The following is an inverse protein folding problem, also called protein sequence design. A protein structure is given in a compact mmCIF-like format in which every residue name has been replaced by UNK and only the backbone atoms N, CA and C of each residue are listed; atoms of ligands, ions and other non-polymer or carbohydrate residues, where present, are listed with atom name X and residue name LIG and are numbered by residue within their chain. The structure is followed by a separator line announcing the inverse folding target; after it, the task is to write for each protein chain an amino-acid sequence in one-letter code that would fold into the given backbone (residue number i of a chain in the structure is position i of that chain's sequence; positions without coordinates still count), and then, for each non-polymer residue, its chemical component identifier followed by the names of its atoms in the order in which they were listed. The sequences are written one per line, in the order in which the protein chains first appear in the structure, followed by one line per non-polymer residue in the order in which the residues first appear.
data_IF_115577869321
#
_entry.id   IF_115577869321
#
_cell.length_a   1.000
_cell.length_b   1.000
_cell.length_c   1.000
_cell.angle_alpha   90.00
_cell.angle_beta   90.00
_cell.angle_gamma   90.00
#
_symmetry.space_group_name_H-M   'P 1'
#
loop_
_entity.id
_entity.type
_entity.pdbx_description
1 polymer ?
#
# COMPACT_ATOMS: atom_id res chain seq x y z
N UNK A 1 -3.56 8.66 -17.05
CA UNK A 1 -2.02 8.18 -17.83
C UNK A 1 -1.00 7.82 -16.90
N UNK A 2 -1.27 6.37 -16.39
CA UNK A 2 -0.78 5.66 -14.98
C UNK A 2 0.65 5.33 -15.36
N UNK A 3 1.47 5.80 -15.39
CA UNK A 3 2.81 5.58 -15.48
C UNK A 3 3.34 4.21 -14.59
N UNK A 4 3.67 3.13 -15.22
CA UNK A 4 3.63 1.75 -14.91
C UNK A 4 5.53 1.51 -14.69
N UNK A 5 5.87 1.46 -13.91
CA UNK A 5 7.09 0.99 -13.63
C UNK A 5 7.50 -0.04 -13.42
N UNK A 6 7.90 -1.04 -14.89
CA UNK A 6 7.94 -2.11 -14.68
C UNK A 6 9.59 -2.44 -14.57
N UNK A 7 10.13 -2.75 -13.37
CA UNK A 7 11.29 -3.29 -13.29
C UNK A 7 11.49 -5.05 -13.49
N UNK A 8 11.95 -5.50 -14.50
CA UNK A 8 12.79 -6.69 -15.34
C UNK A 8 14.17 -6.74 -14.34
N UNK A 9 13.39 -8.14 -12.84
CA UNK A 9 14.88 -8.37 -12.58
C UNK A 9 15.32 -10.00 -12.99
N UNK A 10 15.91 -10.57 -13.64
CA UNK A 10 16.00 -11.67 -13.54
C UNK A 10 16.25 -12.61 -12.94
N UNK A 11 15.62 -13.47 -12.99
CA UNK A 11 15.13 -14.66 -11.55
C UNK A 11 16.41 -15.63 -11.73
N UNK A 12 17.48 -15.62 -10.78
CA UNK A 12 18.26 -17.22 -10.44
C UNK A 12 18.38 -17.75 -9.25
N UNK A 13 17.68 -19.29 -9.49
CA UNK A 13 17.82 -19.78 -8.21
C UNK A 13 17.05 -20.20 -6.62
N UNK A 14 15.95 -20.53 -6.73
CA UNK A 14 14.77 -20.81 -5.09
C UNK A 14 15.89 -21.32 -4.23
N UNK A 15 16.08 -20.33 -3.20
CA UNK A 15 15.42 -20.57 -2.09
C UNK A 15 15.57 -19.76 -1.07
N UNK A 16 15.89 -18.58 -1.32
CA UNK A 16 15.09 -17.38 -0.61
C UNK A 16 13.98 -16.85 -0.58
N UNK A 17 12.77 -17.10 0.32
CA UNK A 17 11.47 -17.21 -0.02
C UNK A 17 10.90 -15.72 -0.62
N UNK A 18 9.77 -15.49 -0.59
CA UNK A 18 8.76 -14.27 -1.95
C UNK A 18 8.49 -13.38 -0.31
N UNK A 19 9.42 -13.18 0.58
CA UNK A 19 8.76 -11.89 1.23
C UNK A 19 10.39 -11.35 1.56
N UNK A 20 11.49 -11.94 1.08
CA UNK A 20 12.42 -11.11 1.08
C UNK A 20 12.34 -10.29 -0.30
N UNK A 21 11.36 -9.93 -1.37
CA UNK A 21 11.00 -9.33 -2.32
C UNK A 21 9.83 -8.64 -2.31
N UNK A 22 9.23 -8.54 -0.87
CA UNK A 22 8.07 -7.20 -0.70
C UNK A 22 8.62 -5.90 -0.17
N UNK A 23 9.87 -6.22 0.31
CA UNK A 23 10.03 -4.46 1.11
C UNK A 23 10.48 -3.81 -0.13
N UNK A 24 11.27 -3.69 -1.24
CA UNK A 24 11.53 -2.92 -2.27
C UNK A 24 10.06 -2.66 -3.23
N UNK A 25 9.66 -3.44 -3.62
CA UNK A 25 7.89 -2.97 -4.07
C UNK A 25 7.33 -2.00 -2.68
N UNK A 26 7.35 -2.50 -2.17
CA UNK A 26 6.25 -1.75 -1.16
C UNK A 26 6.75 -0.03 -0.45
N UNK A 27 8.31 -0.31 -0.45
CA UNK A 27 8.77 0.97 0.14
C UNK A 27 9.01 1.96 -1.15
N UNK A 28 8.59 1.38 -2.87
CA UNK A 28 8.31 2.53 -3.70
C UNK A 28 7.41 2.92 -3.64
N UNK A 29 5.73 2.07 -3.48
CA UNK A 29 4.94 2.33 -3.31
C UNK A 29 4.28 3.23 -2.28
N UNK A 30 5.09 3.47 -0.68
CA UNK A 30 4.84 3.93 -0.13
C UNK A 30 5.51 5.38 -0.40
N UNK A 31 6.80 5.52 -1.05
CA UNK A 31 7.21 6.56 -1.29
C UNK A 31 6.43 7.57 -2.56
N UNK A 32 6.21 6.74 -3.03
CA UNK A 32 4.93 7.32 -4.31
C UNK A 32 4.22 7.84 -4.00
N UNK A 33 3.36 7.40 -3.33
CA UNK A 33 1.83 7.69 -2.72
C UNK A 33 1.68 8.58 -1.19
N UNK A 34 3.23 9.13 -0.63
CA UNK A 34 3.34 9.55 0.25
C UNK A 34 3.50 11.23 -0.39
N UNK A 35 4.49 11.43 -1.53
CA UNK A 35 4.64 11.97 -2.60
C UNK A 35 3.65 12.76 -3.45
N UNK A 36 2.51 11.91 -4.00
CA UNK A 36 1.43 12.23 -4.34
C UNK A 36 0.63 12.85 -3.31
N UNK A 37 0.36 12.26 -1.92
CA UNK A 37 -0.51 13.27 -0.29
C UNK A 37 0.42 14.86 -0.30
N UNK A 38 1.56 14.90 -1.11
CA UNK A 38 2.43 15.82 -0.32
C UNK A 38 3.01 16.29 0.91
N UNK A 39 3.25 14.92 1.41
CA UNK A 39 3.74 14.41 2.89
C UNK A 39 5.21 14.24 2.92
N UNK A 40 5.59 15.13 3.93
CA UNK A 40 6.93 14.69 4.33
C UNK A 40 7.34 13.42 4.62
N UNK A 41 8.59 12.52 5.20
CA UNK A 41 8.42 11.62 5.80
C UNK A 41 8.03 11.34 7.17
N UNK A 42 8.91 12.95 8.00
CA UNK A 42 7.94 13.03 9.25
C UNK A 42 7.07 12.56 9.75
N UNK A 43 6.29 13.50 8.75
CA UNK A 43 4.68 13.51 8.94
C UNK A 43 3.86 12.08 8.43
N UNK A 44 4.52 11.45 7.67
CA UNK A 44 3.81 10.15 7.52
C UNK A 44 4.13 9.40 8.50
N UNK A 45 5.47 9.20 8.89
CA UNK A 45 5.96 8.35 10.17
C UNK A 45 5.11 8.83 11.15
N UNK A 46 5.02 10.00 12.03
CA UNK A 46 3.64 10.63 13.07
C UNK A 46 2.52 9.76 12.64
N UNK A 47 1.58 9.77 11.48
CA UNK A 47 0.57 9.26 11.24
C UNK A 47 0.25 7.97 11.35
N UNK A 48 1.76 7.21 10.88
CA UNK A 48 1.60 5.62 10.94
C UNK A 48 2.11 5.02 12.28
N UNK A 49 2.58 6.10 13.22
CA UNK A 49 3.38 5.91 14.33
C UNK A 49 4.44 4.88 14.34
N UNK A 50 5.55 5.21 13.78
CA UNK A 50 6.82 4.76 13.72
C UNK A 50 7.42 5.89 13.88
N UNK A 51 9.37 5.97 13.72
CA UNK A 51 9.84 6.95 13.18
C UNK A 51 10.34 7.10 12.28
N UNK A 52 10.70 8.58 11.54
CA UNK A 52 11.44 8.62 10.18
C UNK A 52 11.93 8.20 9.96
N UNK A 53 13.07 7.51 10.86
CA UNK A 53 14.24 6.71 10.36
C UNK A 53 13.71 5.51 9.71
N UNK A 54 12.66 4.99 10.99
CA UNK A 54 12.26 3.70 10.33
C UNK A 54 12.18 3.41 9.04
N UNK A 55 10.63 4.98 8.42
CA UNK A 55 9.78 5.07 7.45
C UNK A 55 11.30 5.15 6.18
N UNK A 56 12.42 5.68 6.26
CA UNK A 56 13.45 6.03 5.36
C UNK A 56 13.99 4.87 5.13
N UNK A 57 14.02 3.71 6.05
CA UNK A 57 14.64 2.18 5.75
C UNK A 57 13.30 1.25 4.77
N UNK A 58 12.04 1.60 5.52
CA UNK A 58 11.41 1.17 4.49
C UNK A 58 10.69 1.10 3.27
N UNK A 59 11.06 2.55 3.10
CA UNK A 59 11.21 3.18 1.90
C UNK A 59 12.30 2.93 0.81
N UNK A 60 13.33 2.25 1.55
CA UNK A 60 14.19 2.36 0.72
C UNK A 60 14.46 0.44 0.47
N UNK A 61 13.28 -0.15 0.66
CA UNK A 61 13.18 -1.55 1.03
C UNK A 61 14.01 -2.06 2.33
N UNK A 62 14.52 -1.73 3.07
CA UNK A 62 15.36 -2.34 3.76
C UNK A 62 15.20 -3.06 5.27
N UNK A 63 13.32 -2.90 4.98
CA UNK A 63 12.54 -3.27 6.08
C UNK A 63 11.47 -4.22 5.66
N UNK A 64 11.65 -5.46 6.56
CA UNK A 64 10.22 -6.15 6.04
C UNK A 64 8.97 -5.83 7.03
N UNK A 65 7.64 -5.17 6.54
CA UNK A 65 6.54 -4.56 7.46
C UNK A 65 5.92 -6.00 7.93
N UNK A 66 5.37 -5.42 9.54
CA UNK A 66 4.46 -6.25 10.14
C UNK A 66 3.15 -6.60 9.39
N UNK A 67 2.28 -6.86 9.59
CA UNK A 67 0.93 -6.55 9.23
C UNK A 67 0.48 -5.31 9.76
N UNK A 68 0.05 -5.39 10.97
CA UNK A 68 -0.28 -4.15 11.71
C UNK A 68 0.28 -3.41 11.11
N UNK A 69 1.52 -3.06 11.02
CA UNK A 69 2.33 -1.57 10.53
C UNK A 69 1.72 -1.24 8.77
N UNK A 70 1.69 -2.47 7.89
CA UNK A 70 0.71 -2.40 6.90
C UNK A 70 -0.87 -1.46 7.07
N UNK A 71 -1.66 -2.16 7.93
CA UNK A 71 -2.59 -1.44 8.03
C UNK A 71 -2.98 -0.05 8.66
N UNK A 72 -1.92 0.65 9.44
CA UNK A 72 -1.30 1.92 9.90
C UNK A 72 -1.04 2.75 8.46
N UNK A 73 0.11 2.16 7.80
CA UNK A 73 0.24 2.96 6.84
C UNK A 73 -1.36 3.41 5.96
N UNK A 74 -1.81 2.03 5.47
CA UNK A 74 -2.78 2.36 4.60
C UNK A 74 -3.79 3.35 5.21
N UNK A 75 -4.13 3.51 6.54
CA UNK A 75 -5.11 4.55 7.46
C UNK A 75 -4.22 5.58 7.27
N UNK A 76 -3.29 5.87 7.37
CA UNK A 76 -2.51 6.92 7.45
C UNK A 76 -2.11 8.13 5.77
N UNK A 77 -2.73 6.63 4.43
CA UNK A 77 -2.51 7.06 3.59
C UNK A 77 -4.22 7.79 3.29
N UNK A 78 -5.35 7.20 3.70
CA UNK A 78 -6.64 6.89 3.30
C UNK A 78 -6.51 6.05 2.20
N UNK A 79 -5.86 4.81 2.07
CA UNK A 79 -6.01 4.22 0.60
C UNK A 79 -6.10 2.92 1.02
N UNK A 80 -6.43 1.89 0.16
CA UNK A 80 -6.40 0.37 0.49
C UNK A 80 -5.37 0.12 0.22
N UNK A 81 -4.25 -0.71 1.05
CA UNK A 81 -3.21 -1.62 0.32
C UNK A 81 -3.45 -2.84 -0.31
N UNK A 82 -3.32 -3.38 -1.97
CA UNK A 82 -3.54 -3.80 -2.38
C UNK A 82 -1.80 -4.63 -2.54
N UNK A 83 -1.23 -5.86 -2.04
CA UNK A 83 -0.79 -6.65 -2.47
C UNK A 83 -0.74 -8.33 -3.29
N UNK A 84 -0.21 -8.11 -4.55
CA UNK A 84 -0.62 -9.04 -5.21
C UNK A 84 0.69 -10.02 -5.63
N UNK A 85 0.53 -11.09 -5.42
CA UNK A 85 1.35 -12.28 -5.43
C UNK A 85 1.43 -13.14 -6.63
N UNK A 86 2.39 -13.28 -7.52
CA UNK A 86 2.57 -13.98 -8.68
C UNK A 86 3.54 -15.27 -8.76
N UNK A 87 3.02 -16.59 -9.13
CA UNK A 87 4.06 -17.61 -8.80
C UNK A 87 5.39 -17.18 -9.50
N UNK A 88 5.38 -16.80 -10.19
CA UNK A 88 6.91 -15.80 -10.57
C UNK A 88 7.59 -15.96 -9.62
N UNK A 89 7.39 -15.28 -8.71
CA UNK A 89 7.74 -14.40 -7.61
C UNK A 89 7.76 -13.04 -7.74
N UNK A 90 7.08 -12.30 -8.44
CA UNK A 90 6.68 -10.81 -8.29
C UNK A 90 5.69 -10.47 -7.36
N UNK A 91 6.03 -9.46 -7.17
CA UNK A 91 5.05 -8.75 -6.01
C UNK A 91 4.80 -7.61 -6.66
N UNK A 92 3.49 -7.19 -6.67
CA UNK A 92 2.86 -5.95 -7.17
C UNK A 92 2.29 -5.48 -5.94
N UNK A 93 2.33 -3.96 -5.34
CA UNK A 93 2.05 -3.22 -4.29
C UNK A 93 1.59 -1.99 -4.72
N UNK A 94 0.31 -1.76 -4.37
CA UNK A 94 -0.14 -0.68 -4.98
C UNK A 94 -1.37 0.00 -3.77
N UNK A 95 -1.67 1.54 -3.84
CA UNK A 95 -2.28 1.77 -2.57
C UNK A 95 -3.34 2.50 -3.41
N UNK A 96 -4.46 2.19 -3.18
CA UNK A 96 -6.02 2.18 -4.10
C UNK A 96 -6.46 3.17 -3.29
N UNK A 97 -6.63 4.30 -3.43
CA UNK A 97 -8.20 5.01 -2.91
C UNK A 97 -9.38 4.69 -3.01
N UNK A 98 -10.00 4.48 -1.93
CA UNK A 98 -11.35 4.28 -2.03
C UNK A 98 -12.36 5.25 -2.88
N UNK A 99 -12.20 4.86 -4.09
CA UNK A 99 -13.91 6.02 -4.82
C UNK A 99 -15.11 6.28 -4.03
N UNK A 100 -15.53 7.49 -4.25
CA UNK A 100 -16.77 7.27 -3.37
C UNK A 100 -17.68 5.71 -3.62
N UNK A 101 -17.83 5.57 -2.14
CA UNK A 101 -19.06 4.21 -2.06
C UNK A 101 -20.13 4.71 -2.97
N UNK A 102 -20.53 3.69 -4.01
CA UNK A 102 -21.69 3.95 -4.58
C UNK A 102 -22.49 4.21 -3.72
N UNK A 103 -23.44 5.38 -3.79
CA UNK A 103 -24.80 5.70 -2.86
C UNK A 103 -25.48 4.98 -3.17
N UNK A 104 -25.67 3.58 -2.26
CA UNK A 104 -27.35 2.33 -2.57
C UNK A 104 -27.87 3.38 -2.12
N UNK A 105 -29.06 3.69 -3.18
CA UNK A 105 -30.23 4.11 -2.61
C UNK A 105 -31.09 3.50 -2.18
N UNK A 106 -31.53 4.63 -0.74
CA UNK A 106 -32.13 4.24 0.47
C UNK A 106 -33.39 3.48 -0.20
N UNK A 107 -33.44 2.07 0.17
CA UNK A 107 -34.53 1.37 -0.53
C UNK A 107 -35.91 2.20 0.13
N UNK A 108 -36.98 2.34 -1.01
CA UNK A 108 -37.79 3.14 -0.32
C UNK A 108 -38.99 2.48 0.86
N UNK A 109 -39.00 3.62 1.67
CA UNK A 109 -39.32 3.40 2.81
C UNK A 109 -41.13 3.03 2.49
N UNK A 110 -41.14 1.62 2.41
CA UNK A 110 -42.67 1.34 2.61
C UNK A 110 -43.53 2.10 3.25
N UNK A 111 -44.33 3.03 2.51
CA UNK A 111 -45.30 3.57 3.19
C UNK A 111 -46.16 3.27 4.13
N UNK A 112 -46.37 3.01 5.03
CA UNK A 112 -47.13 1.89 6.35
C UNK A 112 -48.35 2.27 5.83
N UNK A 113 -48.73 1.15 5.23
CA UNK A 113 -50.16 0.83 4.92
C UNK A 113 -51.12 1.36 6.06
N UNK A 114 -51.89 1.88 5.95
CA UNK A 114 -53.08 2.34 6.67
C UNK A 114 -54.47 1.16 6.46
#
# INVERSE_FOLDING_TARGET
MVVQTESRIPHTSRTNGGWAYLGTPLGAAVKARRVELGLTQERLAAQAGMSQGALSRLERGKAVPTLPLLERLAAAMTANLLIALSPTGTVHVTFRVPGPLPHRPNPPRMASAR
#
